data_IF_807977683046
#
_entry.id   IF_807977683046
#
_cell.length_a   1.000
_cell.length_b   1.000
_cell.length_c   1.000
_cell.angle_alpha   90.00
_cell.angle_beta   90.00
_cell.angle_gamma   90.00
#
_symmetry.space_group_name_H-M   'P 1'
#
loop_
_entity.id
_entity.type
_entity.pdbx_description
1 polymer ?
#
# COMPACT_ATOMS: atom_id res chain seq x y z
N UNK A 1 12.35 -12.17 -0.70
CA UNK A 1 12.54 -11.73 1.21
C UNK A 1 12.65 -12.95 1.56
N UNK A 2 12.10 -14.17 1.55
CA UNK A 2 12.09 -15.58 2.19
C UNK A 2 13.42 -16.14 2.34
N UNK A 3 14.01 -16.34 1.00
CA UNK A 3 15.38 -16.69 0.39
C UNK A 3 16.18 -15.92 0.94
N UNK A 4 16.25 -14.69 2.25
CA UNK A 4 17.31 -14.11 2.34
C UNK A 4 17.98 -13.67 2.13
N UNK A 5 17.95 -12.99 0.75
CA UNK A 5 18.34 -11.97 -0.13
C UNK A 5 18.82 -10.76 0.29
N UNK A 6 18.57 -10.39 1.77
CA UNK A 6 18.74 -8.76 2.00
C UNK A 6 18.86 -9.16 3.43
N UNK A 7 19.04 -10.41 4.19
CA UNK A 7 19.25 -10.85 5.65
C UNK A 7 17.87 -10.13 6.36
N UNK A 8 18.13 -9.80 7.54
CA UNK A 8 16.98 -9.69 8.43
C UNK A 8 16.39 -8.43 8.34
N UNK A 9 14.90 -8.92 8.17
CA UNK A 9 14.18 -7.75 7.80
C UNK A 9 14.63 -6.83 9.17
N UNK A 10 14.41 -5.23 8.65
CA UNK A 10 14.46 -4.78 9.86
C UNK A 10 13.19 -3.65 9.59
N UNK A 11 12.50 -3.16 8.42
CA UNK A 11 11.45 -2.25 8.33
C UNK A 11 10.40 -2.48 6.92
N UNK A 12 9.62 -2.60 7.12
CA UNK A 12 8.81 -2.28 5.42
C UNK A 12 7.92 -1.29 5.23
N UNK A 13 7.97 -0.55 4.31
CA UNK A 13 7.20 1.25 4.40
C UNK A 13 6.77 1.22 2.59
N UNK A 14 6.44 2.16 2.40
CA UNK A 14 5.48 2.53 0.93
C UNK A 14 5.87 3.88 0.90
N UNK A 15 6.01 4.49 -0.17
CA UNK A 15 5.92 5.74 -0.37
C UNK A 15 5.51 6.15 -1.53
N UNK A 16 4.39 7.19 -2.17
CA UNK A 16 3.79 7.76 -2.65
C UNK A 16 3.77 9.56 -3.20
N UNK A 17 4.34 9.88 -4.01
CA UNK A 17 4.95 10.86 -4.49
C UNK A 17 3.81 11.39 -5.76
N UNK A 18 2.75 11.57 -6.10
CA UNK A 18 1.79 11.82 -6.71
C UNK A 18 1.21 13.48 -7.16
N UNK A 19 0.28 13.17 -8.16
CA UNK A 19 -0.74 14.65 -8.44
C UNK A 19 -1.79 14.36 -8.93
N UNK A 20 -3.04 14.86 -7.80
CA UNK A 20 -4.30 14.98 -8.28
C UNK A 20 -4.44 16.36 -8.20
N UNK A 21 -5.08 16.90 -9.50
CA UNK A 21 -5.45 18.13 -9.78
C UNK A 21 -6.70 18.16 -8.95
N UNK A 22 -7.49 19.83 -9.05
CA UNK A 22 -8.80 20.21 -8.44
C UNK A 22 -9.96 19.17 -9.57
N UNK A 23 -9.75 18.89 -10.32
CA UNK A 23 -10.78 18.22 -11.05
C UNK A 23 -11.24 17.01 -10.67
N UNK A 24 -9.89 16.38 -9.94
CA UNK A 24 -9.93 14.68 -9.38
C UNK A 24 -10.98 15.06 -8.21
N UNK A 25 -10.82 16.23 -7.19
CA UNK A 25 -12.12 15.92 -5.83
C UNK A 25 -13.61 16.49 -6.56
N UNK A 26 -13.47 16.92 -7.56
CA UNK A 26 -14.99 17.56 -8.40
C UNK A 26 -15.54 16.53 -9.04
N UNK A 27 -14.96 15.36 -9.41
CA UNK A 27 -15.20 13.77 -9.92
C UNK A 27 -16.64 13.58 -9.41
N UNK A 28 -17.02 13.67 -8.22
CA UNK A 28 -18.42 12.99 -7.47
C UNK A 28 -18.20 13.82 -6.62
N UNK A 29 -19.68 13.53 -5.82
CA UNK A 29 -20.33 14.57 -4.94
C UNK A 29 -19.45 13.94 -3.31
N UNK A 30 -18.70 12.41 -3.83
CA UNK A 30 -18.30 12.25 -2.35
C UNK A 30 -16.77 12.47 -2.77
N UNK A 31 -16.05 13.04 -3.27
CA UNK A 31 -14.70 12.96 -3.39
C UNK A 31 -14.07 13.85 -2.36
N UNK A 32 -13.19 14.06 -1.86
CA UNK A 32 -12.44 14.91 -0.78
C UNK A 32 -13.24 15.01 0.52
N UNK A 33 -14.36 14.31 0.19
CA UNK A 33 -14.96 14.69 1.82
C UNK A 33 -14.90 13.35 2.74
N UNK A 34 -15.31 13.52 4.06
CA UNK A 34 -15.27 12.79 5.23
C UNK A 34 -16.43 12.24 5.24
N UNK A 35 -17.54 12.88 5.19
CA UNK A 35 -18.61 12.41 5.34
C UNK A 35 -19.94 12.83 4.17
N UNK A 36 -20.52 12.16 3.85
CA UNK A 36 -21.89 12.59 2.77
C UNK A 36 -23.16 11.85 3.19
N UNK A 37 -23.87 12.79 3.69
CA UNK A 37 -25.43 11.81 3.90
C UNK A 37 -25.45 10.95 5.34
N UNK A 38 -24.64 11.27 6.25
CA UNK A 38 -24.28 10.38 7.42
C UNK A 38 -23.54 9.58 7.22
N UNK A 39 -23.29 9.01 5.92
CA UNK A 39 -21.77 7.68 5.52
C UNK A 39 -20.88 8.79 6.08
N UNK A 40 -19.81 7.64 6.25
CA UNK A 40 -17.85 8.37 6.28
C UNK A 40 -17.57 7.72 4.61
N UNK A 41 -17.05 8.24 4.17
CA UNK A 41 -16.33 8.57 2.93
C UNK A 41 -14.81 7.96 3.61
N UNK A 42 -14.42 7.51 2.67
CA UNK A 42 -12.57 6.50 2.67
C UNK A 42 -11.95 7.38 1.87
N UNK A 43 -12.02 8.55 1.36
CA UNK A 43 -11.53 8.94 0.36
C UNK A 43 -9.75 9.38 0.55
N UNK A 44 -9.30 9.46 1.89
CA UNK A 44 -8.35 9.90 1.77
C UNK A 44 -6.60 8.94 1.14
N UNK A 45 -5.58 9.95 1.07
CA UNK A 45 -4.88 9.49 0.11
C UNK A 45 -4.03 8.19 0.47
N UNK A 46 -4.08 7.52 1.76
CA UNK A 46 -3.62 6.28 2.02
C UNK A 46 -4.73 4.90 1.67
N UNK A 47 -5.78 5.41 1.75
CA UNK A 47 -7.46 4.71 1.79
C UNK A 47 -7.73 5.03 0.24
N UNK A 48 -7.54 5.22 -0.78
CA UNK A 48 -8.04 5.30 -1.80
C UNK A 48 -6.86 5.63 -2.85
N UNK A 49 -6.42 6.96 -3.29
CA UNK A 49 -5.76 6.81 -4.16
C UNK A 49 -4.23 5.68 -4.30
N UNK A 50 -3.50 5.62 -2.96
CA UNK A 50 -2.57 4.99 -2.07
C UNK A 50 -2.30 3.88 -2.05
N UNK A 51 -4.17 3.49 -1.21
CA UNK A 51 -4.19 2.16 -0.65
C UNK A 51 -3.65 0.73 -0.93
N UNK A 52 -2.84 0.64 -2.25
CA UNK A 52 -2.13 -0.49 -2.31
C UNK A 52 -0.81 -0.71 -1.62
N UNK A 53 -0.25 0.73 -1.33
CA UNK A 53 0.77 0.82 -0.73
C UNK A 53 0.90 0.38 0.75
N UNK A 54 0.22 0.96 1.31
CA UNK A 54 -0.68 -0.32 3.03
C UNK A 54 -1.06 -1.74 2.74
N UNK A 55 -2.33 -1.62 1.91
CA UNK A 55 -2.38 -2.83 1.82
C UNK A 55 -0.87 -4.22 1.36
N UNK A 56 -0.52 -3.92 0.62
CA UNK A 56 0.81 -4.49 0.17
C UNK A 56 1.91 -4.07 1.01
N UNK A 57 1.85 -3.48 1.98
CA UNK A 57 3.03 -3.05 3.10
C UNK A 57 2.63 -3.97 4.02
N UNK A 58 1.66 -4.26 4.62
CA UNK A 58 1.09 -5.44 5.45
C UNK A 58 1.10 -6.24 5.16
N UNK A 59 0.62 -7.14 3.47
CA UNK A 59 0.85 -8.42 3.50
C UNK A 59 2.27 -8.80 3.43
N UNK A 60 3.49 -7.96 2.83
CA UNK A 60 4.99 -7.93 3.01
C UNK A 60 5.20 -8.52 4.56
N UNK A 61 4.30 -7.70 5.49
CA UNK A 61 4.75 -7.70 6.97
C UNK A 61 4.26 -8.91 7.40
N UNK A 62 3.45 -9.87 6.55
CA UNK A 62 2.65 -10.80 6.97
C UNK A 62 1.47 -10.46 8.36
N UNK A 63 1.13 -9.94 8.14
CA UNK A 63 0.17 -8.65 9.32
C UNK A 63 -1.41 -8.80 8.61
N UNK A 64 -2.09 -9.88 7.98
CA UNK A 64 -2.93 -9.66 6.73
C UNK A 64 -4.75 -9.37 7.64
N UNK A 65 -4.45 -9.98 8.65
CA UNK A 65 -5.76 -9.97 9.26
C UNK A 65 -6.09 -8.86 10.44
N UNK A 66 -7.55 -8.51 10.60
CA UNK A 66 -7.40 -7.11 11.87
C UNK A 66 -6.72 -7.34 12.85
N UNK A 67 -7.03 -8.69 13.18
CA UNK A 67 -6.32 -8.52 14.79
C UNK A 67 -4.91 -8.37 15.03
N UNK A 68 -4.17 -8.46 13.61
CA UNK A 68 -2.58 -8.25 13.52
C UNK A 68 -2.28 -6.53 13.64
N UNK A 69 -3.24 -6.20 13.74
CA UNK A 69 -2.70 -4.60 13.76
C UNK A 69 -3.37 -4.27 15.07
N UNK A 70 -2.50 -3.40 15.92
CA UNK A 70 -2.29 -2.98 17.22
C UNK A 70 -2.46 -1.99 18.05
N UNK A 71 -1.45 -1.01 16.82
CA UNK A 71 -2.01 0.51 16.51
C UNK A 71 -1.78 1.25 15.38
N UNK A 72 -2.45 1.96 15.46
CA UNK A 72 -2.70 3.03 13.92
C UNK A 72 -2.47 4.73 14.53
N UNK A 73 -1.00 5.00 14.16
CA UNK A 73 -0.48 7.13 14.19
C UNK A 73 -0.89 7.33 13.08
N UNK A 74 -1.39 8.36 12.64
CA UNK A 74 -1.62 8.64 11.49
C UNK A 74 -1.34 10.58 11.45
N UNK A 75 -0.39 11.08 10.56
CA UNK A 75 -0.95 12.61 10.19
C UNK A 75 -1.44 12.65 9.19
N UNK A 76 -2.01 13.65 9.12
CA UNK A 76 -3.37 13.92 7.81
C UNK A 76 -3.15 15.50 7.85
N UNK A 77 -2.52 15.51 6.91
CA UNK A 77 -2.49 17.07 5.84
C UNK A 77 -3.35 17.00 4.49
N UNK A 78 -3.64 18.18 4.29
CA UNK A 78 -4.23 18.83 3.21
C UNK A 78 -3.95 19.85 2.05
N UNK A 79 -3.84 19.51 1.15
CA UNK A 79 -3.32 21.04 0.45
C UNK A 79 -4.57 21.73 -0.72
N UNK A 80 -5.05 20.51 -0.81
CA UNK A 80 -6.40 21.35 -1.60
C UNK A 80 -7.62 21.50 -0.87
N UNK A 81 -8.48 22.49 -1.06
CA UNK A 81 -9.63 22.51 -0.69
C UNK A 81 -10.47 21.62 -0.23
N UNK A 82 -10.38 20.31 0.40
CA UNK A 82 -11.25 19.37 1.04
C UNK A 82 -11.24 19.04 2.14
N UNK A 83 -12.03 17.80 2.49
CA UNK A 83 -12.37 17.53 3.56
C UNK A 83 -11.36 16.27 4.15
N UNK A 84 -11.45 15.81 3.03
CA UNK A 84 -10.27 14.50 3.34
C UNK A 84 -8.60 14.91 3.45
N UNK A 85 -7.84 14.08 3.29
CA UNK A 85 -6.34 13.96 3.40
C UNK A 85 -6.30 14.22 1.88
N UNK A 86 -5.12 14.74 1.46
CA UNK A 86 -4.10 14.47 0.21
C UNK A 86 -2.93 14.47 0.43
N UNK A 87 -2.56 14.50 1.79
CA UNK A 87 -1.31 13.93 2.10
C UNK A 87 -1.01 13.86 3.51
N UNK A 88 -0.92 12.33 3.86
CA UNK A 88 -0.58 11.89 5.06
C UNK A 88 0.68 10.44 5.63
N UNK A 89 0.60 10.66 6.33
CA UNK A 89 1.70 9.69 7.07
C UNK A 89 1.37 8.53 7.91
N UNK A 90 0.98 6.96 7.55
CA UNK A 90 0.69 6.64 8.56
C UNK A 90 2.42 5.28 8.98
N UNK A 91 1.62 5.18 10.48
CA UNK A 91 2.41 4.34 11.10
C UNK A 91 1.69 2.95 12.07
N UNK A 92 1.91 1.81 11.22
CA UNK A 92 1.06 0.91 11.99
C UNK A 92 1.98 -0.30 12.49
N UNK A 93 1.48 -0.58 14.00
CA UNK A 93 2.09 -1.30 14.14
C UNK A 93 1.33 -2.53 14.52
N UNK A 94 2.27 -4.02 14.38
CA UNK A 94 1.55 -5.46 14.57
C UNK A 94 2.77 -6.06 15.14
N UNK A 95 2.14 -7.61 16.05
CA UNK A 95 3.34 -8.10 16.52
C UNK A 95 4.43 -8.23 15.56
N UNK A 96 4.47 -8.49 14.34
CA UNK A 96 5.58 -8.92 13.40
C UNK A 96 6.33 -7.42 13.43
N UNK A 97 6.13 -6.25 13.69
CA UNK A 97 6.47 -4.81 13.72
C UNK A 97 6.26 -3.55 12.98
N UNK A 98 6.39 -2.95 12.85
CA UNK A 98 6.12 -1.75 12.34
C UNK A 98 6.10 -1.75 10.47
N UNK A 99 5.23 -1.24 10.22
CA UNK A 99 4.83 -0.75 8.53
C UNK A 99 4.91 0.82 8.74
N UNK A 100 5.54 1.70 8.02
CA UNK A 100 5.18 3.35 7.50
C UNK A 100 4.86 3.48 6.06
N UNK A 101 3.77 4.35 6.11
CA UNK A 101 3.67 4.65 4.50
C UNK A 101 3.63 6.26 4.45
N UNK A 102 4.36 7.14 3.75
CA UNK A 102 3.84 8.10 3.47
C UNK A 102 3.61 8.43 1.85
N UNK A 103 2.63 9.20 1.95
CA UNK A 103 2.11 9.74 0.43
C UNK A 103 1.56 11.16 0.33
N UNK A 104 1.62 11.63 -0.70
CA UNK A 104 0.92 13.14 -1.42
C UNK A 104 0.21 13.15 -2.62
N UNK A 105 -0.62 13.70 -2.60
CA UNK A 105 -1.49 13.85 -4.14
C UNK A 105 -0.95 14.92 -4.42
N UNK A 106 -0.41 15.61 -3.99
CA UNK A 106 0.59 17.28 -4.71
C UNK A 106 1.75 17.32 -4.21
N UNK A 107 2.64 16.33 -5.18
CA UNK A 107 3.72 16.56 -5.52
C UNK A 107 3.95 17.56 -6.66
N UNK A 108 5.18 18.43 -6.54
CA UNK A 108 5.31 18.92 -8.14
C UNK A 108 5.77 18.75 -8.88
N UNK A 109 6.88 17.33 -8.53
CA UNK A 109 6.96 16.42 -9.83
C UNK A 109 6.70 14.84 -9.10
N UNK A 110 5.57 14.42 -9.94
CA UNK A 110 5.21 13.40 -9.56
C UNK A 110 6.34 11.26 -9.58
N UNK A 111 6.04 11.06 -9.32
CA UNK A 111 6.46 9.48 -9.54
C UNK A 111 5.67 8.65 -9.35
N UNK A 112 6.42 7.32 -9.61
CA UNK A 112 5.94 6.00 -9.56
C UNK A 112 5.64 5.54 -8.12
N UNK A 113 5.06 5.39 -7.52
CA UNK A 113 4.76 4.57 -5.77
C UNK A 113 4.99 3.55 -5.87
N UNK A 114 5.50 3.29 -4.23
CA UNK A 114 6.40 2.02 -4.10
C UNK A 114 6.36 1.25 -2.62
N UNK A 115 6.56 0.39 -2.79
CA UNK A 115 6.75 -0.35 -1.14
C UNK A 115 7.78 -1.13 -1.19
N UNK A 116 8.76 -0.80 -0.34
CA UNK A 116 9.91 -0.98 0.19
C UNK A 116 10.23 -2.28 1.49
N UNK A 117 11.00 -3.00 1.41
CA UNK A 117 11.83 -3.61 2.24
C UNK A 117 13.23 -3.39 2.78
N UNK A 118 13.43 -3.44 3.77
CA UNK A 118 14.28 -3.19 4.29
C UNK A 118 15.19 -4.03 5.30
N UNK A 119 16.22 -4.79 4.58
CA UNK A 119 17.10 -5.66 5.69
C UNK A 119 18.70 -5.28 5.90
N UNK A 120 19.21 -6.01 6.84
CA UNK A 120 20.20 -5.81 7.38
C UNK A 120 21.49 -5.85 6.27
N UNK A 121 21.48 -6.36 4.84
CA UNK A 121 22.29 -6.55 4.03
C UNK A 121 22.23 -5.92 2.91
N UNK A 122 20.69 -5.29 2.39
CA UNK A 122 20.13 -4.83 1.57
C UNK A 122 18.66 -4.27 1.54
N UNK A 123 18.10 -4.35 0.23
CA UNK A 123 16.81 -3.50 0.17
C UNK A 123 16.01 -3.80 -0.87
N UNK A 124 14.58 -3.88 -0.77
CA UNK A 124 13.58 -4.20 -2.19
C UNK A 124 13.36 -3.26 -2.22
N UNK A 125 13.15 -2.77 -3.46
CA UNK A 125 12.14 -1.74 -3.88
C UNK A 125 10.90 -2.33 -5.13
N UNK A 126 9.50 -2.10 -4.40
CA UNK A 126 8.22 -2.87 -5.57
C UNK A 126 7.43 -1.63 -6.00
N UNK A 127 7.81 -1.41 -7.20
CA UNK A 127 7.17 -0.04 -7.83
C UNK A 127 5.48 -0.82 -8.62
N UNK A 128 5.19 -1.32 -7.72
CA UNK A 128 3.85 -2.01 -7.66
C UNK A 128 3.13 -1.51 -8.71
N UNK A 129 2.62 -0.54 -9.73
CA UNK A 129 2.13 0.15 -11.23
C UNK A 129 2.88 -0.41 -11.82
N UNK A 130 4.34 -0.66 -11.92
CA UNK A 130 5.10 -1.37 -13.25
C UNK A 130 5.26 -2.91 -12.78
N UNK A 131 5.08 -3.77 -12.03
CA UNK A 131 5.46 -4.94 -11.58
C UNK A 131 6.84 -5.33 -11.33
N UNK A 132 7.78 -3.59 -10.97
CA UNK A 132 8.70 -4.04 -11.09
C UNK A 132 9.24 -3.75 -9.69
N UNK A 133 10.57 -4.72 -9.88
CA UNK A 133 11.12 -5.45 -8.36
C UNK A 133 12.95 -4.59 -8.66
N UNK A 134 13.34 -3.85 -7.50
CA UNK A 134 14.47 -3.94 -7.59
C UNK A 134 14.84 -4.30 -6.31
N UNK A 135 16.47 -5.42 -6.39
CA UNK A 135 17.11 -5.72 -5.75
C UNK A 135 18.28 -4.87 -5.45
N UNK A 136 18.83 -4.88 -4.28
CA UNK A 136 19.93 -3.90 -3.56
C UNK A 136 20.51 -4.35 -2.22
N UNK A 137 21.43 -5.71 -2.73
CA UNK A 137 22.19 -5.98 -1.68
C UNK A 137 24.01 -6.15 -1.16
N UNK A 138 24.01 -6.01 -0.57
CA UNK A 138 26.03 -6.02 -0.68
C UNK A 138 26.46 -7.13 -1.36
N UNK A 139 27.96 -6.62 -1.94
CA UNK A 139 28.64 -8.20 -2.85
C UNK A 139 27.71 -7.87 -4.22
N UNK A 140 26.53 -7.45 -4.20
CA UNK A 140 26.20 -7.79 -5.86
C UNK A 140 25.96 -6.33 -6.37
N UNK A 141 25.40 -5.99 -7.56
CA UNK A 141 25.17 -4.99 -8.82
C UNK A 141 23.95 -4.90 -8.24
N UNK A 142 22.83 -3.68 -8.71
CA UNK A 142 21.33 -3.76 -8.80
C UNK A 142 20.78 -4.97 -9.79
N UNK A 143 20.01 -5.77 -9.26
CA UNK A 143 19.55 -6.63 -10.11
C UNK A 143 17.82 -6.51 -10.11
N UNK A 144 17.16 -5.97 -11.43
CA UNK A 144 15.97 -5.88 -11.76
C UNK A 144 15.20 -6.93 -12.35
N UNK A 145 13.98 -6.90 -11.99
CA UNK A 145 12.94 -7.77 -12.40
C UNK A 145 11.76 -7.23 -12.49
N UNK A 146 10.85 -7.91 -13.22
CA UNK A 146 9.97 -7.34 -13.83
C UNK A 146 8.54 -8.76 -13.30
N UNK A 147 7.89 -8.76 -13.11
CA UNK A 147 6.60 -9.85 -13.00
C UNK A 147 5.56 -9.43 -13.80
N UNK A 148 4.61 -10.57 -14.26
CA UNK A 148 3.00 -9.97 -14.67
C UNK A 148 2.24 -10.48 -13.36
N UNK A 149 1.18 -10.60 -14.26
CA UNK A 149 -0.31 -9.85 -12.84
C UNK A 149 -0.63 -11.29 -13.06
N UNK A 150 -1.35 -11.86 -12.09
CA UNK A 150 -2.39 -12.91 -12.02
C UNK A 150 -3.40 -12.16 -11.91
N UNK A 151 -4.81 -12.99 -12.55
CA UNK A 151 -5.91 -12.25 -12.80
C UNK A 151 -6.10 -12.78 -11.72
N UNK A 152 -7.12 -12.11 -10.95
CA UNK A 152 -7.74 -12.19 -9.85
C UNK A 152 -9.06 -12.83 -9.97
N UNK A 153 -10.00 -12.08 -11.38
CA UNK A 153 -11.56 -12.38 -11.87
C UNK A 153 -11.30 -14.18 -12.07
N UNK A 154 -10.18 -14.28 -12.85
CA UNK A 154 -9.78 -15.71 -12.75
C UNK A 154 -10.03 -16.61 -11.69
N UNK A 155 -9.14 -16.32 -11.05
CA UNK A 155 -9.22 -16.79 -9.67
C UNK A 155 -10.15 -17.66 -8.85
N UNK A 156 -10.88 -16.01 -8.70
CA UNK A 156 -12.34 -16.06 -7.97
C UNK A 156 -13.67 -17.21 -9.14
N UNK A 157 -13.52 -17.37 -10.14
CA UNK A 157 -14.21 -17.93 -10.83
C UNK A 157 -13.90 -19.29 -11.00
N UNK A 158 -12.17 -20.06 -10.71
CA UNK A 158 -11.89 -21.11 -10.37
C UNK A 158 -12.11 -21.61 -9.33
N UNK A 159 -12.01 -20.64 -8.27
CA UNK A 159 -12.75 -20.93 -6.93
C UNK A 159 -13.93 -21.37 -6.63
N UNK A 160 -14.87 -20.81 -7.58
CA UNK A 160 -16.42 -21.06 -7.59
C UNK A 160 -16.79 -22.57 -8.63
N UNK A 161 -15.82 -22.68 -9.59
CA UNK A 161 -16.27 -23.63 -10.54
C UNK A 161 -15.22 -24.95 -9.92
N UNK A 162 -13.85 -24.71 -9.74
CA UNK A 162 -13.42 -25.98 -9.41
C UNK A 162 -12.88 -26.01 -7.93
N UNK A 163 -13.53 -24.97 -6.72
CA UNK A 163 -13.31 -25.37 -5.75
C UNK A 163 -11.47 -25.11 -5.54
N UNK A 164 -10.96 -23.94 -6.29
CA UNK A 164 -9.27 -23.82 -6.20
C UNK A 164 -9.47 -22.40 -4.97
N UNK A 165 -8.51 -22.43 -4.03
CA UNK A 165 -8.11 -21.56 -3.51
C UNK A 165 -7.76 -20.10 -3.47
N UNK A 166 -9.01 -19.28 -2.82
CA UNK A 166 -9.08 -17.74 -2.79
C UNK A 166 -7.13 -17.29 -3.21
N UNK A 167 -7.16 -16.14 -3.80
CA UNK A 167 -5.38 -16.02 -3.88
C UNK A 167 -5.50 -14.60 -2.08
N UNK A 168 -6.82 -14.03 -2.67
CA UNK A 168 -6.86 -12.85 -1.62
C UNK A 168 -8.46 -13.06 -1.08
N UNK A 169 -8.18 -13.84 0.23
CA UNK A 169 -9.41 -13.52 0.60
C UNK A 169 -9.94 -12.44 1.48
N UNK A 170 -11.36 -12.39 1.07
CA UNK A 170 -11.76 -10.73 2.11
C UNK A 170 -11.48 -10.75 3.83
N UNK A 171 -11.04 -12.20 4.42
CA UNK A 171 -10.61 -11.73 5.70
C UNK A 171 -8.70 -12.00 5.64
N UNK A 172 -8.35 -12.21 4.59
CA UNK A 172 -6.72 -11.89 4.78
C UNK A 172 -6.50 -10.67 4.12
N UNK A 173 -7.80 -9.37 3.86
CA UNK A 173 -7.71 -8.01 4.27
C UNK A 173 -7.86 -7.01 5.23
N UNK A 174 -8.49 -7.74 6.21
CA UNK A 174 -8.84 -7.17 7.41
C UNK A 174 -7.76 -6.03 7.96
N UNK A 175 -6.81 -6.24 8.10
CA UNK A 175 -5.54 -5.40 8.25
C UNK A 175 -5.65 -4.32 8.06
N UNK A 176 -5.65 -4.07 6.38
CA UNK A 176 -6.12 -2.84 5.24
C UNK A 176 -7.60 -2.25 5.78
N UNK A 177 -8.38 -3.23 6.27
CA UNK A 177 -9.54 -2.41 6.73
C UNK A 177 -10.04 -2.14 8.29
N UNK A 178 -8.95 -1.86 9.18
CA UNK A 178 -9.26 -1.43 10.57
C UNK A 178 -9.04 -0.37 10.47
#
# INVERSE_FOLDING_TARGET
IAQGAIGQVAGIGGAGAWARDEAYYRRAPWAGKRRLNGVDVIDGALTNPLAHAVATALALNGSTRAEDVTAIETELLRANDIESDDTSCVRITTPRGRVTVAATLCAERPGEPYVLVHGSSGRITFWYKQDRVLVQRSGHGPEEIEYGRTDLLENLVAHLTEGAELLVAPDETGAFMK
#
